data_IF_248656730084
#
_entry.id   IF_248656730084
#
_cell.length_a   1.000
_cell.length_b   1.000
_cell.length_c   1.000
_cell.angle_alpha   90.00
_cell.angle_beta   90.00
_cell.angle_gamma   90.00
#
_symmetry.space_group_name_H-M   'P 1'
#
loop_
_entity.id
_entity.type
_entity.pdbx_description
1 polymer ?
#
# COMPACT_ATOMS: atom_id res chain seq x y z
N UNK A 1 -25.40 5.25 -5.03
CA UNK A 1 -24.89 5.47 -4.51
C UNK A 1 -24.00 3.83 -5.39
N UNK A 2 -22.67 4.38 -5.79
CA UNK A 2 -21.86 3.04 -6.18
C UNK A 2 -21.40 1.93 -5.10
N UNK A 3 -21.69 0.99 -5.52
CA UNK A 3 -21.61 -0.42 -4.20
C UNK A 3 -19.79 -0.65 -4.33
N UNK A 4 -18.84 0.26 -3.12
CA UNK A 4 -18.03 0.16 -3.26
C UNK A 4 -17.25 -1.19 -2.74
N UNK A 5 -16.64 -1.75 -4.37
CA UNK A 5 -16.43 -3.01 -4.77
C UNK A 5 -15.12 -3.49 -3.85
N UNK A 6 -15.29 -4.39 -3.28
CA UNK A 6 -14.13 -5.25 -2.55
C UNK A 6 -13.50 -6.29 -3.19
N UNK A 7 -11.99 -6.33 -2.65
CA UNK A 7 -11.18 -7.34 -3.24
C UNK A 7 -10.21 -8.04 -1.73
N UNK A 8 -10.26 -9.06 -1.90
CA UNK A 8 -9.78 -9.57 -0.61
C UNK A 8 -8.48 -9.71 -0.90
N UNK A 9 -6.91 -9.19 0.23
CA UNK A 9 -6.08 -8.93 0.12
C UNK A 9 -4.96 -10.63 0.16
N UNK A 10 -4.02 -10.45 -0.55
CA UNK A 10 -3.54 -11.54 -1.07
C UNK A 10 -3.23 -12.33 0.24
N UNK A 11 -2.36 -13.53 0.16
CA UNK A 11 -2.35 -14.17 1.45
C UNK A 11 -0.69 -13.53 2.47
N UNK A 12 -0.86 -13.83 3.75
CA UNK A 12 0.99 -12.86 4.13
C UNK A 12 1.97 -13.05 3.30
N UNK A 13 2.44 -14.54 2.83
CA UNK A 13 3.65 -14.82 2.38
C UNK A 13 3.31 -14.25 0.92
N UNK A 14 1.98 -14.14 0.36
CA UNK A 14 2.16 -13.85 -1.30
C UNK A 14 2.38 -12.15 -1.49
N UNK A 15 1.94 -11.34 0.16
CA UNK A 15 2.23 -10.11 -0.18
C UNK A 15 3.35 -9.54 0.29
N UNK A 16 3.78 -10.53 1.59
CA UNK A 16 5.72 -9.56 1.36
C UNK A 16 6.60 -10.51 0.03
N UNK A 17 6.25 -11.25 -0.54
CA UNK A 17 6.60 -11.69 -2.27
C UNK A 17 6.80 -10.70 -2.61
N UNK A 18 5.06 -10.07 -3.26
CA UNK A 18 4.87 -8.81 -4.07
C UNK A 18 5.23 -7.74 -3.35
N UNK A 19 5.46 -7.62 -2.42
CA UNK A 19 6.14 -6.06 -1.99
C UNK A 19 7.65 -6.07 -2.08
N UNK A 20 8.23 -7.08 -2.08
CA UNK A 20 9.99 -7.24 -2.15
C UNK A 20 10.19 -6.85 -3.90
N UNK A 21 9.33 -7.34 -4.43
CA UNK A 21 9.28 -6.75 -6.28
C UNK A 21 9.28 -5.32 -6.39
N UNK A 22 8.91 -4.48 -5.62
CA UNK A 22 8.81 -3.26 -5.90
C UNK A 22 9.72 -2.57 -4.95
N UNK A 23 10.11 -2.96 -3.82
CA UNK A 23 11.30 -2.67 -3.02
C UNK A 23 12.23 -4.03 -2.13
N UNK A 24 13.08 -4.18 -2.51
CA UNK A 24 14.46 -5.29 -2.46
C UNK A 24 14.64 -4.79 -1.08
N UNK A 25 14.68 -3.59 -0.41
CA UNK A 25 14.98 -3.05 0.99
C UNK A 25 14.91 -3.92 1.85
N UNK A 26 15.86 -4.80 2.77
CA UNK A 26 15.73 -5.58 3.79
C UNK A 26 15.04 -4.60 5.06
N UNK A 27 15.29 -3.16 4.77
CA UNK A 27 14.37 -2.85 6.11
C UNK A 27 13.30 -2.47 5.96
N UNK A 28 12.96 -2.54 4.65
CA UNK A 28 11.26 -2.45 4.29
C UNK A 28 10.77 -3.89 4.21
N UNK A 29 11.89 -4.43 4.16
CA UNK A 29 11.02 -5.71 4.02
C UNK A 29 10.76 -6.42 5.82
N UNK A 30 11.57 -5.83 6.61
CA UNK A 30 11.16 -6.59 8.28
C UNK A 30 10.59 -5.03 9.28
N UNK A 31 9.80 -4.33 8.53
CA UNK A 31 9.14 -3.21 9.20
C UNK A 31 7.90 -3.09 7.66
N UNK A 32 8.25 -2.34 7.82
CA UNK A 32 7.00 -1.68 6.34
C UNK A 32 6.17 -2.67 5.99
N UNK A 33 6.96 -3.77 4.98
CA UNK A 33 6.04 -4.70 4.52
C UNK A 33 5.44 -5.70 5.33
N UNK A 34 6.35 -5.99 6.57
CA UNK A 34 5.89 -6.76 7.83
C UNK A 34 4.43 -6.54 8.11
N UNK A 35 4.64 -4.49 8.35
CA UNK A 35 2.83 -4.56 9.02
C UNK A 35 2.02 -4.78 7.49
N UNK A 36 2.16 -4.01 6.60
CA UNK A 36 1.47 -4.25 5.22
C UNK A 36 0.54 -5.47 5.31
N UNK A 37 1.27 -6.47 5.62
CA UNK A 37 1.10 -8.15 5.46
C UNK A 37 0.07 -8.59 6.52
N UNK A 38 -0.17 -7.53 7.91
CA UNK A 38 -0.92 -7.70 8.64
C UNK A 38 -2.19 -7.81 8.34
N UNK A 39 -3.16 -7.26 7.08
CA UNK A 39 -3.86 -6.85 5.89
C UNK A 39 -4.33 -8.21 5.38
N UNK A 40 -3.72 -9.05 5.02
CA UNK A 40 -3.87 -10.28 4.39
C UNK A 40 -4.44 -11.01 4.39
N UNK A 41 -5.24 -11.31 3.49
CA UNK A 41 -7.09 -11.57 3.61
C UNK A 41 -8.24 -11.19 4.09
N UNK A 42 -7.38 -9.65 4.23
CA UNK A 42 -8.74 -9.17 4.59
C UNK A 42 -9.53 -8.34 3.57
N UNK A 43 -10.46 -8.42 3.45
CA UNK A 43 -11.70 -7.60 2.74
C UNK A 43 -11.14 -6.38 2.14
N UNK A 44 -10.82 -5.61 1.10
CA UNK A 44 -10.83 -4.36 1.30
C UNK A 44 -11.41 -3.69 -0.06
N UNK A 45 -11.79 -2.10 0.34
CA UNK A 45 -11.95 -1.30 -0.92
C UNK A 45 -10.77 -0.45 -1.61
N UNK A 46 -10.95 -0.49 -2.59
CA UNK A 46 -10.00 0.75 -3.54
C UNK A 46 -9.39 1.98 -2.33
N UNK A 47 -10.59 2.53 -1.71
CA UNK A 47 -9.66 3.57 -0.80
C UNK A 47 -9.22 2.98 0.26
N UNK A 48 -9.67 1.71 0.73
CA UNK A 48 -8.81 1.11 2.01
C UNK A 48 -7.25 0.72 2.10
N UNK A 49 -6.85 0.84 0.75
CA UNK A 49 -5.70 0.07 0.08
C UNK A 49 -5.52 1.25 0.13
N UNK A 50 -5.55 2.50 -0.04
CA UNK A 50 -4.60 3.81 -0.48
C UNK A 50 -4.40 4.32 1.22
N UNK A 51 -5.56 4.30 1.75
CA UNK A 51 -5.50 4.57 3.87
C UNK A 51 -4.45 3.20 4.40
N UNK A 52 -4.34 2.20 3.93
CA UNK A 52 -4.06 1.08 4.99
C UNK A 52 -2.48 1.84 4.43
N UNK A 53 -1.70 1.79 2.65
CA UNK A 53 -0.73 1.90 2.08
C UNK A 53 0.05 3.26 2.60
N UNK A 54 -0.84 4.23 2.95
CA UNK A 54 -0.39 5.49 3.49
C UNK A 54 0.13 5.88 5.00
N UNK A 55 -1.13 5.31 5.64
CA UNK A 55 -0.96 4.83 7.31
C UNK A 55 0.24 4.23 7.61
N UNK A 56 0.44 3.05 6.91
CA UNK A 56 1.65 2.35 6.79
C UNK A 56 2.99 2.90 6.86
N UNK A 57 3.01 3.47 6.05
CA UNK A 57 4.05 4.66 5.26
C UNK A 57 4.32 5.55 6.67
N UNK A 58 3.77 6.66 6.89
CA UNK A 58 3.49 7.20 7.79
C UNK A 58 3.78 7.12 9.28
N UNK A 59 3.42 5.64 9.75
CA UNK A 59 4.10 5.33 11.05
C UNK A 59 5.43 4.52 11.40
N UNK A 60 5.70 4.26 9.83
CA UNK A 60 7.28 3.84 9.71
C UNK A 60 7.97 5.34 9.73
N UNK A 61 7.55 6.17 8.70
CA UNK A 61 8.60 6.97 9.04
C UNK A 61 8.59 8.02 10.19
N UNK A 62 7.41 8.37 10.64
CA UNK A 62 7.13 7.93 12.78
C UNK A 62 8.01 7.92 13.43
N UNK A 63 8.33 6.41 13.46
CA UNK A 63 8.98 5.50 14.20
C UNK A 63 10.93 5.81 13.76
N UNK A 64 11.08 6.31 12.75
CA UNK A 64 12.62 6.12 12.17
C UNK A 64 12.88 7.75 11.90
N UNK A 65 12.12 8.63 12.52
CA UNK A 65 12.41 9.97 12.59
C UNK A 65 12.73 10.89 11.19
N UNK A 66 12.31 10.10 10.42
CA UNK A 66 12.81 9.82 8.32
C UNK A 66 11.86 11.09 7.66
N UNK A 67 11.49 12.06 7.53
CA UNK A 67 10.56 12.82 7.23
C UNK A 67 11.03 12.64 5.43
N UNK A 68 12.07 12.46 5.34
CA UNK A 68 13.05 12.73 3.85
C UNK A 68 12.41 11.11 3.37
N UNK A 69 12.14 10.06 4.12
CA UNK A 69 12.00 8.84 3.28
C UNK A 69 10.54 9.07 3.08
N UNK A 70 9.38 9.92 3.73
CA UNK A 70 8.21 9.72 3.72
C UNK A 70 8.18 10.00 1.81
N UNK A 71 8.43 11.14 1.06
CA UNK A 71 8.38 11.24 0.50
C UNK A 71 9.25 10.24 -0.89
N UNK A 72 10.13 9.55 -0.57
CA UNK A 72 10.68 8.22 -1.35
C UNK A 72 9.77 7.24 -1.23
N UNK A 73 8.86 6.57 -0.01
CA UNK A 73 8.29 5.45 0.46
C UNK A 73 6.73 6.11 -0.22
N UNK A 74 6.30 7.39 -0.70
CA UNK A 74 4.94 7.70 -1.12
C UNK A 74 5.25 7.81 -2.49
N UNK A 75 6.41 7.69 -3.31
CA UNK A 75 6.83 7.30 -4.77
C UNK A 75 6.50 5.77 -5.03
N UNK A 76 6.50 5.02 -3.84
CA UNK A 76 6.36 3.29 -4.40
C UNK A 76 4.69 2.71 -4.01
N UNK A 77 4.02 4.08 -3.58
CA UNK A 77 2.99 3.65 -3.24
C UNK A 77 2.05 3.25 -4.46
N UNK A 78 2.01 3.39 -5.59
CA UNK A 78 1.73 2.96 -6.88
C UNK A 78 2.03 1.69 -7.79
N UNK A 79 3.44 1.49 -6.95
CA UNK A 79 3.80 0.02 -7.57
C UNK A 79 3.33 -0.52 -6.07
N UNK A 80 2.90 -0.45 -5.05
CA UNK A 80 2.68 -1.38 -4.39
C UNK A 80 1.11 -1.75 -4.26
N UNK A 81 0.16 -0.76 -5.21
CA UNK A 81 -1.00 -0.88 -5.23
C UNK A 81 -1.16 -1.83 -6.74
N UNK A 82 -0.26 -1.75 -7.56
CA UNK A 82 -0.21 -2.43 -8.81
C UNK A 82 0.22 -4.08 -8.02
N UNK A 83 1.02 -4.16 -7.56
CA UNK A 83 1.64 -5.54 -6.95
C UNK A 83 0.33 -6.21 -6.39
N UNK A 84 -0.29 -5.64 -5.00
CA UNK A 84 -1.00 -6.39 -4.19
C UNK A 84 -2.40 -6.51 -4.76
N UNK A 85 -2.85 -5.22 -5.86
CA UNK A 85 -4.60 -5.46 -6.60
C UNK A 85 -4.37 -5.74 -7.57
N UNK A 86 -4.83 -7.59 -7.87
CA UNK A 86 -4.91 -8.31 -8.98
C UNK A 86 -6.75 -7.58 -9.53
N UNK A 87 -7.39 -7.43 -8.82
CA UNK A 87 -8.75 -6.83 -9.76
C UNK A 87 -8.80 -5.73 -10.44
N UNK A 88 -8.63 -5.46 -11.55
CA UNK A 88 -8.00 -4.17 -12.68
C UNK A 88 -8.82 -2.33 -12.23
N UNK A 89 -10.05 -2.95 -11.84
CA UNK A 89 -10.88 -1.99 -11.58
C UNK A 89 -10.75 -1.11 -10.10
N UNK A 90 -10.27 -2.03 -9.36
CA UNK A 90 -10.64 -1.80 -7.93
C UNK A 90 -8.84 -0.86 -7.93
N UNK A 91 -7.54 -1.40 -8.83
CA UNK A 91 -6.23 -0.86 -8.87
C UNK A 91 -6.42 0.33 -9.63
N UNK A 92 -7.20 0.63 -10.58
CA UNK A 92 -7.45 2.07 -11.56
C UNK A 92 -8.33 2.74 -10.48
N UNK A 93 -9.41 2.38 -9.87
CA UNK A 93 -9.78 3.20 -8.65
C UNK A 93 -8.63 3.71 -7.49
N UNK A 94 -8.05 2.83 -7.08
CA UNK A 94 -7.33 3.13 -5.99
C UNK A 94 -5.70 4.04 -6.18
N UNK A 95 -5.51 4.16 -7.92
CA UNK A 95 -4.24 4.46 -8.26
C UNK A 95 -5.30 6.05 -8.74
N UNK A 96 -6.46 6.35 -8.90
CA UNK A 96 -6.93 7.52 -8.75
C UNK A 96 -6.92 8.04 -7.67
N UNK A 97 -7.99 7.17 -6.18
CA UNK A 97 -7.63 7.61 -5.43
C UNK A 97 -6.15 8.67 -4.55
N UNK A 98 -5.48 7.60 -5.14
CA UNK A 98 -3.75 8.22 -4.46
C UNK A 98 -3.28 9.46 -5.26
N UNK A 99 -3.34 9.29 -6.30
CA UNK A 99 -3.31 10.56 -6.77
C UNK A 99 -4.36 11.76 -6.72
N UNK A 100 -5.36 11.79 -5.96
CA UNK A 100 -6.24 12.75 -5.55
C UNK A 100 -5.58 13.88 -4.01
N UNK A 101 -5.14 12.20 -3.08
CA UNK A 101 -4.32 12.26 -2.20
C UNK A 101 -3.21 13.04 -2.50
N UNK A 102 -2.51 12.86 -2.87
CA UNK A 102 -0.79 13.39 -3.69
C UNK A 102 -0.46 14.82 -3.84
N UNK A 103 -1.50 15.24 -4.43
CA UNK A 103 -2.03 16.45 -5.14
C UNK A 103 -2.34 17.40 -3.97
N UNK A 104 -3.01 16.77 -2.71
CA UNK A 104 -3.54 17.81 -1.42
C UNK A 104 -2.38 17.92 -0.59
N UNK A 105 -1.28 17.28 -0.63
CA UNK A 105 -0.14 17.23 0.65
C UNK A 105 0.72 18.60 0.14
#
# INVERSE_FOLDING_TARGET
MSSRRTFTMPARREVLQRLATVSPSQHHAQYLHSQVANYSSTDLTAEGVVTMLTSEIEAYCTRFQSGAMAVTLTMLVPGYIKALVRDQRVQSEALRIFAQVDTKA
#
